data_IF_697241163837
#
_entry.id   IF_697241163837
#
_cell.length_a   1.000
_cell.length_b   1.000
_cell.length_c   1.000
_cell.angle_alpha   90.00
_cell.angle_beta   90.00
_cell.angle_gamma   90.00
#
_symmetry.space_group_name_H-M   'P 1'
#
loop_
_entity.id
_entity.type
_entity.pdbx_description
1 polymer ?
#
# COMPACT_ATOMS: atom_id res chain seq x y z
N UNK A 1 -10.29 10.82 -12.63
CA UNK A 1 -11.10 11.10 -11.51
C UNK A 1 -10.97 10.21 -10.25
N UNK A 2 -10.63 10.63 -9.25
CA UNK A 2 -10.30 10.76 -8.07
C UNK A 2 -11.06 9.74 -6.90
N UNK A 3 -12.28 9.77 -7.03
CA UNK A 3 -12.87 8.89 -5.92
C UNK A 3 -12.88 7.39 -5.57
N UNK A 4 -12.61 6.80 -7.09
CA UNK A 4 -12.61 5.61 -7.09
C UNK A 4 -10.78 5.06 -6.01
N UNK A 5 -10.27 5.32 -6.78
CA UNK A 5 -9.07 5.43 -5.87
C UNK A 5 -8.96 5.72 -4.15
N UNK A 6 -9.49 7.27 -4.02
CA UNK A 6 -9.38 7.26 -2.60
C UNK A 6 -10.40 5.88 -1.77
N UNK A 7 -11.62 5.73 -2.56
CA UNK A 7 -12.59 4.56 -1.61
C UNK A 7 -11.94 2.64 -1.93
N UNK A 8 -10.97 2.63 -2.82
CA UNK A 8 -10.19 1.54 -2.92
C UNK A 8 -8.93 1.60 -1.81
N UNK A 9 -8.11 2.90 -1.90
CA UNK A 9 -7.88 3.32 -0.98
C UNK A 9 -7.88 2.67 0.74
N UNK A 10 -9.12 3.20 0.46
CA UNK A 10 -9.78 3.17 2.56
C UNK A 10 -9.90 1.54 2.60
N UNK A 11 -10.64 0.83 1.40
CA UNK A 11 -10.78 -0.02 1.58
C UNK A 11 -9.72 -1.75 1.73
N UNK A 12 -8.12 -1.22 1.33
CA UNK A 12 -7.63 -1.71 1.31
C UNK A 12 -7.20 -1.63 2.85
N UNK A 13 -6.91 -0.37 3.14
CA UNK A 13 -6.00 -0.15 4.64
C UNK A 13 -7.26 -0.64 6.14
N UNK A 14 -8.53 -0.63 5.53
CA UNK A 14 -9.66 -1.78 5.94
C UNK A 14 -9.54 -2.80 6.04
N UNK A 15 -8.79 -3.78 5.08
CA UNK A 15 -8.67 -5.19 5.39
C UNK A 15 -7.12 -5.33 6.11
N UNK A 16 -6.22 -4.75 5.65
CA UNK A 16 -4.74 -4.71 6.60
C UNK A 16 -4.39 -4.27 7.65
N UNK A 17 -4.79 -3.21 7.91
CA UNK A 17 -4.07 -2.30 9.17
C UNK A 17 -5.36 -2.68 10.69
N UNK A 18 -4.24 -3.18 11.38
CA UNK A 18 -4.75 -3.17 12.95
C UNK A 18 -4.92 -1.78 13.77
N UNK A 19 -5.50 -1.96 14.89
CA UNK A 19 -5.66 -0.60 15.67
C UNK A 19 -3.83 -0.29 16.23
N UNK A 20 -2.97 -1.23 16.12
CA UNK A 20 -1.94 -1.03 15.99
C UNK A 20 -1.13 -0.36 15.24
N UNK A 21 -1.46 -0.89 13.77
CA UNK A 21 -0.86 0.01 12.53
C UNK A 21 -0.43 0.87 12.65
N UNK A 22 0.84 1.44 11.91
CA UNK A 22 2.00 2.57 11.95
C UNK A 22 0.62 3.07 10.38
N UNK A 23 -0.24 4.79 10.83
CA UNK A 23 -0.46 5.03 9.30
C UNK A 23 0.26 5.61 8.13
N UNK A 24 -0.55 5.29 7.19
CA UNK A 24 0.68 5.52 6.20
C UNK A 24 0.64 7.30 5.40
N UNK A 25 1.48 7.53 5.07
CA UNK A 25 1.15 9.10 4.36
C UNK A 25 0.40 8.73 3.19
N UNK A 26 -0.68 9.62 3.12
CA UNK A 26 -1.48 9.21 1.82
C UNK A 26 -0.81 10.47 0.71
N UNK A 27 -0.90 10.44 -0.41
CA UNK A 27 -0.12 11.39 -1.53
C UNK A 27 -0.86 11.18 -2.73
N UNK A 28 -1.54 11.68 -3.46
CA UNK A 28 -2.13 12.17 -4.49
C UNK A 28 -1.27 11.75 -5.81
N UNK A 29 -1.73 11.08 -6.59
CA UNK A 29 -0.68 10.87 -7.65
C UNK A 29 -1.04 11.92 -8.89
N UNK A 30 0.22 12.36 -9.56
CA UNK A 30 0.36 13.37 -10.82
C UNK A 30 -1.13 12.88 -12.40
N UNK A 31 -1.40 11.30 -12.07
CA UNK A 31 -2.19 10.55 -13.42
C UNK A 31 -3.57 10.42 -12.24
N UNK A 32 -3.68 11.26 -11.11
CA UNK A 32 -4.99 10.83 -10.39
C UNK A 32 -5.24 9.79 -9.53
N UNK A 33 -4.32 8.94 -8.98
CA UNK A 33 -4.40 8.06 -7.97
C UNK A 33 -4.48 8.31 -6.21
N UNK A 34 -4.08 7.94 -5.94
CA UNK A 34 -3.77 7.90 -4.56
C UNK A 34 -2.21 6.85 -3.84
N UNK A 35 -1.43 6.98 -3.73
CA UNK A 35 -0.47 6.48 -3.18
C UNK A 35 0.10 6.44 -1.65
N UNK A 36 -0.44 4.94 -0.84
CA UNK A 36 -0.03 4.76 0.62
C UNK A 36 1.63 4.49 0.46
N UNK A 37 2.17 5.43 1.51
CA UNK A 37 3.60 4.88 1.89
C UNK A 37 3.37 4.92 3.53
N UNK A 38 4.43 4.24 3.63
CA UNK A 38 5.21 3.67 5.03
C UNK A 38 6.65 4.04 5.15
N UNK A 39 7.16 4.45 5.53
CA UNK A 39 8.77 4.44 6.12
C UNK A 39 8.95 4.25 7.53
N UNK A 40 9.12 3.00 7.71
CA UNK A 40 9.52 2.11 9.38
C UNK A 40 10.22 1.49 9.65
N UNK A 41 11.14 1.01 10.75
CA UNK A 41 11.92 -0.04 10.75
C UNK A 41 12.80 -0.53 9.45
N UNK A 42 13.74 0.24 8.97
CA UNK A 42 14.13 0.20 7.48
C UNK A 42 13.39 -0.57 6.77
N UNK A 43 11.78 -0.53 6.40
CA UNK A 43 11.28 -1.08 5.34
C UNK A 43 10.79 0.34 5.13
N UNK A 44 10.87 0.62 3.48
CA UNK A 44 9.80 0.85 2.72
C UNK A 44 8.44 0.21 2.04
N UNK A 45 7.17 0.87 2.31
CA UNK A 45 5.77 -0.17 1.11
C UNK A 45 5.40 1.27 1.14
N UNK A 46 5.41 1.00 -0.37
CA UNK A 46 4.46 1.93 -1.25
C UNK A 46 3.29 0.98 -1.83
N UNK A 47 2.46 1.62 -1.63
CA UNK A 47 1.18 1.09 -2.41
C UNK A 47 0.33 2.45 -2.98
N UNK A 48 0.34 2.02 -3.95
CA UNK A 48 -0.29 2.25 -5.44
C UNK A 48 -1.43 2.38 -6.04
N UNK A 49 -2.72 2.97 -5.66
CA UNK A 49 -4.22 2.80 -6.41
C UNK A 49 -4.00 3.49 -7.56
N UNK A 50 -4.03 2.88 -8.75
CA UNK A 50 -4.36 3.46 -10.26
C UNK A 50 -5.69 4.62 -10.46
N UNK A 51 -5.78 5.51 -11.45
CA UNK A 51 -7.06 5.78 -11.48
C UNK A 51 -8.30 4.82 -11.99
N UNK A 52 -7.42 4.34 -12.95
CA UNK A 52 -8.40 2.57 -13.54
C UNK A 52 -8.43 1.79 -12.27
N UNK A 53 -8.00 1.62 -11.12
CA UNK A 53 -8.48 1.10 -10.03
C UNK A 53 -7.65 -0.49 -9.83
N UNK A 54 -6.51 -0.24 -10.46
CA UNK A 54 -5.22 -1.28 -10.53
C UNK A 54 -4.46 -1.13 -9.07
N UNK A 55 -4.01 -1.92 -8.39
CA UNK A 55 -3.17 -1.63 -7.46
C UNK A 55 -2.09 -2.36 -7.44
N UNK A 56 -0.66 -1.43 -7.47
CA UNK A 56 0.40 -1.83 -7.49
C UNK A 56 0.84 -2.07 -5.94
N UNK A 57 1.73 -2.65 -5.38
CA UNK A 57 2.80 -2.66 -3.89
C UNK A 57 4.34 -2.87 -4.76
N UNK A 58 5.19 -1.82 -3.95
CA UNK A 58 6.28 -2.09 -3.81
C UNK A 58 6.61 -1.94 -2.37
N UNK A 59 8.06 -2.48 -2.08
CA UNK A 59 8.52 -2.94 -1.07
C UNK A 59 10.20 -2.92 -0.71
N UNK A 60 10.85 -2.28 -0.08
CA UNK A 60 12.08 -2.03 0.11
C UNK A 60 12.15 -2.75 1.73
N UNK A 61 13.57 -3.27 1.59
CA UNK A 61 13.97 -3.18 2.69
C UNK A 61 13.34 -4.40 4.02
N UNK A 62 13.38 -4.39 5.02
CA UNK A 62 13.44 -5.80 5.97
C UNK A 62 13.72 -6.94 5.48
N UNK A 63 13.21 -8.14 6.74
CA UNK A 63 13.10 -9.49 6.39
C UNK A 63 12.95 -10.21 5.36
N UNK A 64 11.60 -10.17 4.45
CA UNK A 64 11.59 -10.84 3.25
C UNK A 64 11.73 -10.49 2.22
N UNK A 65 11.58 -10.81 0.86
CA UNK A 65 12.12 -10.75 -0.47
C UNK A 65 11.38 -8.51 -0.67
N UNK A 66 12.58 -8.52 -1.29
CA UNK A 66 11.89 -7.49 -2.35
C UNK A 66 10.77 -7.53 -3.26
N UNK A 67 9.60 -6.42 -2.92
CA UNK A 67 8.60 -6.77 -3.83
C UNK A 67 8.71 -5.82 -4.68
N UNK A 68 9.01 -5.82 -6.29
CA UNK A 68 8.48 -4.27 -6.91
C UNK A 68 7.51 -4.92 -8.11
N UNK A 69 6.34 -3.76 -7.81
CA UNK A 69 4.99 -4.04 -8.89
C UNK A 69 4.41 -4.71 -8.62
N UNK A 70 3.84 -5.88 -7.42
CA UNK A 70 3.17 -7.07 -7.47
C UNK A 70 1.74 -6.21 -7.15
N UNK A 71 1.22 -7.01 -8.58
CA UNK A 71 -0.44 -6.53 -8.04
C UNK A 71 -1.29 -6.91 -7.01
N UNK A 72 -1.60 -6.12 -6.33
CA UNK A 72 -2.52 -6.78 -4.96
C UNK A 72 -3.45 -8.11 -4.79
N UNK A 73 -3.84 -7.64 -6.52
CA UNK A 73 -5.22 -8.81 -6.63
C UNK A 73 -4.84 -10.69 -6.45
N UNK A 74 -3.21 -10.44 -6.33
CA UNK A 74 -2.57 -11.65 -6.43
C UNK A 74 -2.16 -12.01 -5.04
N UNK A 75 -1.65 -11.11 -4.05
CA UNK A 75 -1.58 -11.42 -3.07
C UNK A 75 -1.34 -10.58 -1.52
N UNK A 76 -2.88 -10.40 -0.98
CA UNK A 76 -3.24 -9.34 -0.14
C UNK A 76 -1.93 -10.02 1.27
N UNK A 77 -1.83 -10.88 1.41
CA UNK A 77 -1.14 -11.76 2.80
C UNK A 77 0.57 -11.16 2.51
N UNK A 78 0.95 -10.73 1.67
CA UNK A 78 2.60 -9.93 2.04
C UNK A 78 2.36 -8.54 2.51
N UNK A 79 1.02 -8.19 2.11
CA UNK A 79 0.80 -6.46 2.68
C UNK A 79 0.24 -6.72 3.61
N UNK A 80 -0.53 -7.77 4.45
CA UNK A 80 -0.56 -8.01 6.03
C UNK A 80 0.48 -8.34 6.68
N UNK A 81 1.62 -9.14 6.48
CA UNK A 81 2.55 -9.40 6.83
C UNK A 81 3.38 -8.50 7.00
N UNK A 82 3.52 -7.49 5.84
CA UNK A 82 4.90 -6.14 5.97
C UNK A 82 3.88 -5.41 7.23
N UNK A 83 2.79 -4.72 6.90
CA UNK A 83 1.87 -3.59 8.16
C UNK A 83 2.57 -4.09 9.52
N UNK A 84 2.53 -5.62 9.25
CA UNK A 84 2.33 -5.93 11.00
C UNK A 84 4.27 -5.93 11.54
N UNK A 85 5.31 -5.95 10.92
CA UNK A 85 6.58 -5.63 11.05
C UNK A 85 6.70 -3.97 11.00
N UNK A 86 5.87 -2.96 10.33
CA UNK A 86 6.23 -2.32 10.32
C UNK A 86 5.80 -1.41 12.19
#
# INVERSE_FOLDING_TARGET
>A
MTVVSVQMALNALMMVMESRSPAPTVVPTVEGGVQLEWHQNDIDLEVEVKPEGQILMSRQGGLLPEASEVGLAHDCNILIQTIRHL
#
